data_IF_219626130836
#
_entry.id   IF_219626130836
#
_cell.length_a   1.000
_cell.length_b   1.000
_cell.length_c   1.000
_cell.angle_alpha   90.00
_cell.angle_beta   90.00
_cell.angle_gamma   90.00
#
_symmetry.space_group_name_H-M   'P 1'
#
loop_
_entity.id
_entity.type
_entity.pdbx_description
1 polymer ?
#
# COMPACT_ATOMS: atom_id res chain seq x y z
N UNK A 1 -17.53 2.72 0.15
CA UNK A 1 -16.66 1.96 0.59
C UNK A 1 -16.98 1.59 2.15
N UNK A 2 -17.35 2.52 3.20
CA UNK A 2 -18.21 2.41 4.52
C UNK A 2 -18.96 0.97 4.81
N UNK A 3 -20.49 1.33 4.31
CA UNK A 3 -20.92 0.24 4.24
C UNK A 3 -20.78 -0.94 3.57
N UNK A 4 -19.75 -1.10 2.68
CA UNK A 4 -19.32 -2.57 2.04
C UNK A 4 -18.39 -3.33 2.99
N UNK A 5 -17.79 -2.78 3.46
CA UNK A 5 -16.66 -3.26 4.34
C UNK A 5 -17.22 -3.99 5.65
N UNK A 6 -18.17 -2.64 6.67
CA UNK A 6 -18.88 -3.27 7.43
C UNK A 6 -19.54 -4.41 7.50
N UNK A 7 -20.41 -4.32 6.66
CA UNK A 7 -21.46 -5.69 5.94
C UNK A 7 -20.75 -6.90 5.38
N UNK A 8 -19.63 -6.90 4.99
CA UNK A 8 -18.69 -7.96 4.27
C UNK A 8 -17.71 -8.42 6.04
N UNK A 9 -17.93 -7.51 6.69
CA UNK A 9 -16.80 -8.13 8.13
C UNK A 9 -15.49 -8.10 7.57
N UNK A 10 -15.11 -6.89 6.55
CA UNK A 10 -13.55 -6.89 6.66
C UNK A 10 -12.86 -6.03 7.75
N UNK A 11 -13.60 -5.19 8.30
CA UNK A 11 -13.21 -3.89 9.27
C UNK A 11 -12.49 -4.76 10.38
N UNK A 12 -12.91 -6.24 10.88
CA UNK A 12 -12.70 -7.04 11.89
C UNK A 12 -12.42 -7.84 11.20
N UNK A 13 -11.74 -8.51 9.85
CA UNK A 13 -11.17 -9.53 9.40
C UNK A 13 -9.39 -9.62 10.04
N UNK A 14 -8.75 -8.78 9.78
CA UNK A 14 -7.29 -8.39 10.53
C UNK A 14 -6.94 -6.92 11.48
N UNK A 15 -6.67 -8.02 12.31
CA UNK A 15 -6.33 -7.13 13.86
C UNK A 15 -5.41 -5.70 13.28
N UNK A 16 -4.48 -5.68 12.83
CA UNK A 16 -3.60 -5.06 12.16
C UNK A 16 -3.97 -4.50 11.15
N UNK A 17 -4.75 -4.51 10.49
CA UNK A 17 -5.46 -3.37 9.79
C UNK A 17 -6.53 -2.77 9.89
N UNK A 18 -6.73 -1.17 9.98
CA UNK A 18 -7.98 -0.64 10.31
C UNK A 18 -8.34 0.16 9.02
N UNK A 19 -8.90 1.17 9.02
CA UNK A 19 -9.95 1.77 7.52
C UNK A 19 -10.33 3.41 8.90
N UNK A 20 -9.83 3.58 7.87
CA UNK A 20 -10.44 5.26 7.92
C UNK A 20 -11.61 6.17 7.23
N UNK A 21 -13.06 5.21 7.78
CA UNK A 21 -13.93 5.68 6.76
C UNK A 21 -14.56 6.94 6.21
N UNK A 22 -14.88 7.08 5.28
CA UNK A 22 -15.27 7.99 4.61
C UNK A 22 -17.05 7.80 4.68
N UNK A 23 -17.45 8.16 6.05
CA UNK A 23 -19.00 7.78 6.81
C UNK A 23 -19.92 8.71 6.59
N UNK A 24 -19.77 9.86 5.79
CA UNK A 24 -20.47 11.42 5.53
C UNK A 24 -20.69 12.00 4.38
N UNK A 25 -21.03 12.73 4.46
CA UNK A 25 -20.74 14.10 3.01
C UNK A 25 -21.97 15.10 3.01
N UNK A 26 -21.79 16.15 2.66
CA UNK A 26 -23.22 17.08 1.80
C UNK A 26 -22.23 18.17 0.96
N UNK A 27 -23.13 18.42 -0.04
CA UNK A 27 -22.89 18.81 -0.96
C UNK A 27 -24.71 20.01 -0.79
N UNK A 28 -24.42 20.73 -2.17
CA UNK A 28 -25.53 22.03 -2.19
C UNK A 28 -25.97 21.15 -3.60
N UNK A 29 -27.44 21.15 -3.21
CA UNK A 29 -28.30 20.58 -4.07
C UNK A 29 -28.80 22.28 -5.57
N UNK A 30 -28.02 22.01 -6.75
CA UNK A 30 -28.29 22.85 -7.62
C UNK A 30 -29.45 22.50 -8.75
N UNK A 31 -30.29 22.26 -8.79
CA UNK A 31 -31.42 21.78 -9.88
C UNK A 31 -31.07 21.66 -10.93
N UNK A 32 -30.90 20.61 -11.71
CA UNK A 32 -30.59 20.36 -13.12
C UNK A 32 -28.66 20.07 -13.11
N UNK A 33 -28.33 20.53 -12.07
CA UNK A 33 -26.39 19.54 -11.95
C UNK A 33 -26.75 18.09 -11.13
N UNK A 34 -25.14 18.17 -11.59
CA UNK A 34 -25.02 16.75 -11.16
C UNK A 34 -23.98 16.73 -10.09
N UNK A 35 -22.80 17.89 -10.05
CA UNK A 35 -21.98 18.23 -8.89
C UNK A 35 -22.33 20.12 -8.66
N UNK A 36 -21.90 20.21 -7.61
CA UNK A 36 -22.11 21.49 -7.02
C UNK A 36 -20.92 22.26 -7.40
N UNK A 37 -19.78 21.22 -7.03
CA UNK A 37 -18.49 22.17 -6.55
C UNK A 37 -18.51 22.23 -4.93
N UNK A 38 -19.31 22.18 -4.15
CA UNK A 38 -19.47 22.28 -2.69
C UNK A 38 -19.32 20.62 -2.14
N UNK A 39 -19.08 19.63 -2.24
CA UNK A 39 -19.01 18.36 -2.12
C UNK A 39 -18.03 18.10 -0.98
N UNK A 40 -18.37 18.10 0.73
CA UNK A 40 -17.51 17.44 1.11
C UNK A 40 -17.55 16.11 1.63
N UNK A 41 -16.53 15.38 2.40
CA UNK A 41 -16.80 14.14 2.46
C UNK A 41 -15.76 14.09 4.02
N UNK A 42 -16.76 13.82 4.64
CA UNK A 42 -16.52 13.41 6.64
C UNK A 42 -15.69 12.44 6.63
N UNK A 43 -14.29 12.37 7.00
CA UNK A 43 -13.86 10.76 7.30
C UNK A 43 -13.44 10.84 9.18
N UNK A 44 -13.60 9.72 9.23
CA UNK A 44 -13.47 9.31 10.54
C UNK A 44 -11.76 9.53 11.19
N UNK A 45 -11.82 10.27 12.30
CA UNK A 45 -10.50 10.55 12.85
C UNK A 45 -10.93 9.90 14.37
N UNK A 46 -10.36 8.93 14.37
CA UNK A 46 -9.81 7.74 16.37
C UNK A 46 -8.62 8.80 16.47
N UNK A 47 -7.79 9.68 16.00
CA UNK A 47 -6.44 10.17 16.78
C UNK A 47 -6.86 11.11 16.88
N UNK A 48 -7.68 10.80 18.14
CA UNK A 48 -8.01 12.04 19.21
C UNK A 48 -7.45 12.45 20.82
N UNK A 49 -6.38 11.48 20.37
CA UNK A 49 -5.51 11.87 21.83
C UNK A 49 -4.70 13.45 21.21
N UNK A 50 -3.93 13.74 22.69
CA UNK A 50 -2.94 14.87 22.76
C UNK A 50 -2.29 14.60 22.20
N UNK A 51 -1.43 15.84 21.94
CA UNK A 51 0.01 16.32 21.03
C UNK A 51 0.73 15.36 21.03
N UNK A 52 0.96 14.16 19.99
CA UNK A 52 2.10 12.88 20.10
C UNK A 52 1.65 11.55 19.92
N UNK A 53 -0.05 11.89 19.39
CA UNK A 53 -0.33 10.11 18.74
C UNK A 53 0.70 9.78 17.92
N UNK A 54 1.45 8.64 17.75
CA UNK A 54 2.60 7.80 16.89
C UNK A 54 2.19 7.40 15.72
N UNK A 55 0.79 7.91 15.05
CA UNK A 55 1.05 7.58 13.72
C UNK A 55 0.59 8.55 12.85
N UNK A 56 1.26 7.84 11.31
CA UNK A 56 2.75 8.95 10.81
C UNK A 56 2.04 8.41 9.52
N UNK A 57 2.00 8.78 8.42
CA UNK A 57 1.95 8.41 7.13
C UNK A 57 3.12 7.95 6.17
N UNK A 58 3.30 6.76 5.79
CA UNK A 58 4.30 6.36 5.10
C UNK A 58 5.07 7.21 4.25
N UNK A 59 4.42 8.42 3.39
CA UNK A 59 4.73 9.29 2.79
C UNK A 59 5.80 9.93 3.24
N UNK A 60 5.20 10.63 4.32
CA UNK A 60 6.23 11.66 5.44
C UNK A 60 7.19 10.86 6.11
N UNK A 61 7.32 9.54 6.65
CA UNK A 61 7.86 8.76 6.69
C UNK A 61 9.13 8.60 6.36
N UNK A 62 9.23 8.20 4.62
CA UNK A 62 10.46 8.19 3.55
C UNK A 62 10.48 9.50 2.84
N UNK A 63 9.77 10.78 3.13
CA UNK A 63 10.35 11.55 2.61
C UNK A 63 11.90 12.43 2.93
N UNK A 64 12.36 12.61 2.28
CA UNK A 64 13.54 13.55 2.14
C UNK A 64 13.71 14.63 3.71
N UNK A 65 14.63 14.20 4.06
CA UNK A 65 14.85 15.02 5.24
C UNK A 65 15.03 16.50 5.24
N UNK A 66 15.04 17.83 5.95
CA UNK A 66 15.85 18.88 5.66
C UNK A 66 17.33 19.09 5.64
N UNK A 67 18.13 19.41 4.97
CA UNK A 67 19.40 19.50 4.94
C UNK A 67 20.24 19.33 6.44
N UNK A 68 21.30 18.65 6.59
CA UNK A 68 21.88 18.57 8.20
C UNK A 68 20.52 17.71 9.25
N UNK A 69 19.34 17.32 8.85
CA UNK A 69 18.82 16.28 9.90
C UNK A 69 18.43 15.06 9.38
N UNK A 70 18.22 13.93 10.19
CA UNK A 70 18.05 12.59 9.73
C UNK A 70 16.50 12.56 9.78
N UNK A 71 15.77 11.66 8.70
CA UNK A 71 14.70 11.42 8.20
C UNK A 71 14.01 11.35 9.80
N UNK A 72 12.56 10.91 9.13
CA UNK A 72 11.47 10.60 10.48
C UNK A 72 11.78 8.83 10.15
N UNK A 73 11.96 8.21 8.96
CA UNK A 73 12.33 7.09 9.52
C UNK A 73 13.25 6.32 10.01
N UNK A 74 14.56 7.16 9.89
CA UNK A 74 15.87 6.67 10.45
C UNK A 74 15.57 7.71 12.47
N UNK A 75 14.65 8.38 12.49
CA UNK A 75 14.30 8.53 13.98
C UNK A 75 13.91 7.59 14.57
N UNK A 76 12.68 6.69 13.96
CA UNK A 76 11.82 6.01 14.41
C UNK A 76 12.43 4.69 14.30
N UNK A 77 13.97 4.26 13.91
CA UNK A 77 14.94 3.46 13.72
C UNK A 77 15.79 3.07 14.29
N UNK A 78 16.37 4.24 15.16
CA UNK A 78 17.31 5.02 16.55
C UNK A 78 16.50 4.86 17.96
N UNK A 79 14.97 5.05 17.55
CA UNK A 79 14.42 4.82 18.73
C UNK A 79 13.98 3.37 19.00
N UNK A 80 13.80 2.11 17.82
CA UNK A 80 13.72 1.01 17.97
C UNK A 80 15.50 0.38 18.50
N UNK A 81 16.43 0.69 18.39
CA UNK A 81 17.89 0.47 18.12
C UNK A 81 18.12 0.59 19.84
N UNK A 82 17.68 2.17 20.21
CA UNK A 82 18.30 2.56 21.81
C UNK A 82 17.01 1.94 22.80
N UNK A 83 15.68 1.87 22.83
CA UNK A 83 14.75 1.13 23.48
C UNK A 83 15.03 -0.53 23.20
N UNK A 84 15.29 -1.28 22.47
CA UNK A 84 15.33 -2.84 22.50
C UNK A 84 17.08 -3.28 22.88
N UNK A 85 18.23 -1.98 22.82
CA UNK A 85 19.95 -2.42 23.20
C UNK A 85 19.76 -3.24 21.80
N UNK A 86 20.18 -2.48 20.56
CA UNK A 86 20.73 -3.77 19.25
C UNK A 86 21.43 -2.68 18.46
N UNK A 87 21.76 -3.18 17.04
CA UNK A 87 22.37 -2.58 16.38
C UNK A 87 21.20 -1.63 15.49
N UNK A 88 21.58 -0.45 14.67
CA UNK A 88 20.73 -0.07 13.65
C UNK A 88 20.22 -0.83 12.98
N UNK A 89 21.20 -1.60 12.35
CA UNK A 89 21.09 -2.54 10.94
C UNK A 89 19.49 -3.47 11.76
N UNK A 90 20.03 -4.32 12.87
CA UNK A 90 19.15 -5.24 13.49
C UNK A 90 17.79 -4.22 13.91
N UNK A 91 17.53 -3.51 14.25
CA UNK A 91 16.73 -2.56 14.54
C UNK A 91 16.02 -2.17 13.09
N UNK A 92 16.82 -1.50 12.02
CA UNK A 92 16.00 -1.69 10.85
C UNK A 92 14.85 -2.61 10.41
N UNK A 93 15.76 -4.34 10.35
CA UNK A 93 15.54 -4.97 9.81
C UNK A 93 13.94 -6.05 10.72
N UNK A 94 14.21 -5.43 11.85
CA UNK A 94 12.92 -5.76 13.04
C UNK A 94 11.99 -4.79 12.61
N UNK A 95 11.74 -3.55 12.17
CA UNK A 95 11.12 -2.56 11.59
C UNK A 95 10.48 -2.60 10.77
N UNK A 96 11.37 -3.44 9.49
CA UNK A 96 11.18 -3.76 8.83
C UNK A 96 10.03 -4.96 8.19
N UNK A 97 10.69 -5.81 9.22
CA UNK A 97 9.22 -7.34 9.11
C UNK A 97 8.14 -6.87 9.90
N UNK A 98 7.86 -5.97 11.39
CA UNK A 98 6.64 -5.54 11.82
C UNK A 98 6.08 -5.00 10.38
N UNK A 99 6.92 -3.85 9.43
CA UNK A 99 5.82 -3.17 8.75
C UNK A 99 4.88 -4.12 7.70
N UNK A 100 5.94 -5.30 7.30
CA UNK A 100 5.42 -5.96 6.23
C UNK A 100 4.02 -6.67 7.54
N UNK A 101 4.19 -7.42 7.99
CA UNK A 101 3.20 -7.51 8.87
C UNK A 101 2.10 -7.04 9.27
N UNK A 102 1.92 -5.44 8.91
CA UNK A 102 0.94 -4.68 8.96
C UNK A 102 0.56 -3.92 7.86
N UNK A 103 1.37 -3.89 6.93
CA UNK A 103 0.59 -2.95 5.48
C UNK A 103 0.91 -4.47 4.27
N UNK A 104 1.97 -5.26 4.01
CA UNK A 104 2.12 -6.38 3.22
C UNK A 104 1.17 -7.39 3.23
N UNK A 105 1.02 -8.61 4.52
CA UNK A 105 0.32 -9.43 4.88
C UNK A 105 -1.08 -9.09 5.04
N UNK A 106 -1.53 -8.40 5.81
CA UNK A 106 -2.84 -8.34 5.58
C UNK A 106 -3.95 -7.64 4.29
N UNK A 107 -3.05 -6.64 3.66
CA UNK A 107 -3.36 -6.33 2.10
C UNK A 107 -3.50 -7.28 1.34
N UNK A 108 -2.59 -8.35 1.49
CA UNK A 108 -2.64 -8.92 0.35
C UNK A 108 -3.79 -10.29 0.72
N UNK A 109 -3.86 -10.64 2.03
CA UNK A 109 -5.09 -11.62 2.39
C UNK A 109 -6.04 -10.72 2.24
N UNK A 110 -6.48 -9.58 2.51
CA UNK A 110 -7.52 -9.01 1.66
C UNK A 110 -8.00 -8.96 0.33
N UNK A 111 -7.11 -9.08 -0.20
CA UNK A 111 -7.17 -9.43 -1.92
C UNK A 111 -7.79 -10.44 -1.84
N UNK A 112 -6.76 -11.80 -1.36
CA UNK A 112 -6.95 -13.14 -1.17
C UNK A 112 -8.65 -13.65 -0.56
N UNK A 113 -8.87 -13.29 0.44
CA UNK A 113 -9.81 -13.49 0.91
C UNK A 113 -11.49 -12.69 0.29
N UNK A 114 -11.56 -11.46 -0.13
CA UNK A 114 -12.22 -10.73 -0.29
C UNK A 114 -12.54 -10.34 -1.70
N UNK A 115 -11.47 -10.48 -2.80
CA UNK A 115 -11.16 -10.00 -3.47
C UNK A 115 -11.27 -8.42 -3.86
N UNK A 116 -11.03 -7.54 -3.37
CA UNK A 116 -10.52 -6.46 -2.63
C UNK A 116 -9.12 -5.77 -2.21
N UNK A 117 -8.87 -5.05 -3.72
CA UNK A 117 -7.44 -4.32 -3.46
C UNK A 117 -7.65 -2.86 -3.44
N UNK A 118 -6.33 -2.12 -2.63
CA UNK A 118 -7.05 -0.79 -2.02
C UNK A 118 -5.30 -0.31 -3.08
N UNK A 119 -5.64 1.55 -3.49
CA UNK A 119 -4.65 2.28 -3.64
C UNK A 119 -3.68 2.20 -2.56
N UNK A 120 -3.38 1.22 -1.95
CA UNK A 120 -2.52 1.50 -0.79
C UNK A 120 -0.79 2.63 -1.00
N UNK A 121 -1.01 3.59 -1.93
CA UNK A 121 0.36 4.14 -1.76
C UNK A 121 0.55 4.69 -0.71
N UNK A 122 2.03 5.69 -0.50
CA UNK A 122 2.48 6.08 0.47
C UNK A 122 1.45 7.39 1.57
N UNK A 123 0.88 7.77 0.73
CA UNK A 123 -0.42 9.08 1.17
C UNK A 123 -1.28 8.41 2.29
N UNK A 124 -1.99 7.24 0.72
CA UNK A 124 -3.34 6.34 1.59
C UNK A 124 -3.33 5.50 3.20
N UNK A 125 -1.97 5.57 3.72
CA UNK A 125 -1.24 4.66 4.15
C UNK A 125 -0.60 5.30 5.69
N UNK A 126 -1.07 4.87 6.52
CA UNK A 126 -0.48 5.44 7.92
C UNK A 126 -0.41 4.32 8.81
N UNK A 127 0.91 4.48 9.47
CA UNK A 127 1.40 3.63 10.70
C UNK A 127 1.11 3.73 12.21
N UNK A 128 0.72 3.19 12.86
CA UNK A 128 1.17 3.15 14.50
C UNK A 128 2.24 2.66 15.15
N UNK A 129 2.95 3.91 15.56
CA UNK A 129 4.08 3.34 15.78
C UNK A 129 4.37 3.76 17.79
N UNK A 130 3.00 3.41 17.74
CA UNK A 130 2.84 3.76 19.45
C UNK A 130 3.71 2.41 20.62
N UNK A 131 4.16 1.25 19.83
CA UNK A 131 4.39 0.75 20.36
C UNK A 131 5.85 0.80 19.91
N UNK A 132 6.92 1.32 20.95
CA UNK A 132 8.13 1.98 20.80
C UNK A 132 9.05 2.11 19.93
N UNK A 133 8.22 2.76 18.70
CA UNK A 133 8.34 3.34 17.78
C UNK A 133 8.48 1.68 16.24
N UNK A 134 7.82 0.68 16.34
CA UNK A 134 7.73 -0.72 15.63
C UNK A 134 6.22 -0.08 15.10
N UNK A 135 6.25 -0.41 13.66
CA UNK A 135 4.72 -0.47 12.90
C UNK A 135 3.97 -1.91 14.30
N UNK A 136 2.48 -1.27 14.30
CA UNK A 136 1.88 -1.97 14.94
C UNK A 136 0.56 -2.25 14.62
N UNK A 137 -0.29 -1.35 13.78
CA UNK A 137 -1.40 -1.36 13.30
C UNK A 137 -1.10 -0.17 11.54
N UNK A 138 -1.79 -0.52 10.86
CA UNK A 138 -1.89 -0.18 9.13
C UNK A 138 -3.29 0.35 9.43
N UNK A 139 -3.36 1.92 9.31
CA UNK A 139 -4.25 2.18 8.67
C UNK A 139 -4.29 2.73 7.62
N UNK A 140 -5.59 2.08 6.59
CA UNK A 140 -6.00 2.88 4.97
C UNK A 140 -6.96 4.06 5.20
N UNK A 141 -6.69 4.88 4.26
CA UNK A 141 -7.24 6.11 4.11
C UNK A 141 -7.60 6.26 2.74
N UNK A 142 -9.02 7.07 2.32
CA UNK A 142 -9.41 7.21 0.96
C UNK A 142 -10.30 6.19 0.67
N UNK A 143 -11.88 6.74 0.14
CA UNK A 143 -13.03 6.04 -0.04
C UNK A 143 -12.75 5.52 -1.48
N UNK A 144 -12.31 6.61 -2.24
CA UNK A 144 -12.42 6.10 -4.06
C UNK A 144 -11.07 4.86 -4.44
N UNK A 145 -9.67 5.05 -3.77
CA UNK A 145 -9.06 4.20 -4.22
C UNK A 145 -9.41 2.34 -3.97
N UNK A 146 -10.13 1.76 -4.24
CA UNK A 146 -10.27 0.71 -4.11
C UNK A 146 -10.70 -0.32 -5.59
N UNK A 147 -10.11 -1.51 -5.73
CA UNK A 147 -10.91 -2.14 -6.47
C UNK A 147 -11.50 -3.66 -6.29
N UNK A 148 -12.92 -4.20 -6.59
CA UNK A 148 -13.53 -5.35 -6.46
C UNK A 148 -13.01 -6.57 -7.85
N UNK A 149 -12.70 -7.50 -7.11
CA UNK A 149 -12.19 -8.55 -8.60
C UNK A 149 -13.76 -9.15 -8.84
N UNK A 150 -13.42 -9.15 -10.09
CA UNK A 150 -14.58 -9.77 -11.07
C UNK A 150 -14.72 -11.15 -10.79
N UNK A 151 -13.86 -12.06 -10.57
CA UNK A 151 -14.37 -13.11 -10.35
C UNK A 151 -14.98 -13.16 -8.67
N UNK A 152 -14.94 -12.79 -7.90
CA UNK A 152 -15.80 -12.31 -6.41
C UNK A 152 -17.23 -11.71 -6.42
N UNK A 153 -17.52 -11.54 -7.94
CA UNK A 153 -19.04 -10.55 -8.15
C UNK A 153 -19.63 -11.40 -7.71
N UNK A 154 -20.21 -12.61 -8.00
CA UNK A 154 -21.10 -13.46 -7.43
C UNK A 154 -21.21 -13.64 -6.19
N UNK A 155 -20.12 -13.61 -5.52
CA UNK A 155 -20.23 -13.65 -3.60
C UNK A 155 -20.26 -11.73 -3.33
N UNK A 156 -20.51 -11.17 -3.63
CA UNK A 156 -20.80 -9.25 -3.62
C UNK A 156 -22.08 -9.31 -3.76
N UNK A 157 -23.04 -10.10 -4.84
CA UNK A 157 -23.92 -9.77 -5.22
C UNK A 157 -24.61 -10.49 -4.47
N UNK A 158 -24.32 -11.51 -3.27
CA UNK A 158 -25.08 -11.71 -2.33
C UNK A 158 -24.92 -11.48 -1.00
N UNK A 159 -24.08 -10.49 -0.59
CA UNK A 159 -24.03 -9.90 0.21
C UNK A 159 -24.50 -8.19 0.21
N UNK A 160 -23.72 -7.66 -0.87
CA UNK A 160 -24.51 -6.18 -1.12
C UNK A 160 -24.68 -6.30 -2.08
N UNK A 161 -25.45 -6.53 -2.75
CA UNK A 161 -26.78 -6.36 -4.25
C UNK A 161 -26.26 -4.93 -5.09
N UNK A 162 -27.02 -4.08 -3.84
CA UNK A 162 -26.30 -2.61 -4.33
C UNK A 162 -25.12 -2.20 -4.94
N UNK A 163 -23.63 -2.62 -4.85
CA UNK A 163 -22.28 -2.93 -5.40
C UNK A 163 -22.50 -3.02 -6.64
N UNK A 164 -23.04 -4.17 -7.14
CA UNK A 164 -23.01 -5.04 -8.15
C UNK A 164 -22.93 -3.88 -9.27
N UNK A 165 -24.82 -3.13 -9.04
CA UNK A 165 -24.98 -2.22 -10.31
C UNK A 165 -23.54 -0.88 -10.36
N UNK A 166 -22.65 -0.60 -9.43
CA UNK A 166 -21.53 0.35 -9.71
C UNK A 166 -20.38 -0.87 -10.28
N UNK A 167 -20.84 -0.35 -11.68
CA UNK A 167 -19.78 -1.40 -12.75
C UNK A 167 -18.42 -0.77 -12.92
N UNK A 168 -18.08 0.35 -12.63
CA UNK A 168 -16.90 1.02 -12.36
C UNK A 168 -15.90 0.39 -11.23
N UNK A 169 -16.28 -0.04 -9.86
CA UNK A 169 -15.67 -0.53 -9.02
C UNK A 169 -15.41 -2.19 -9.62
N UNK A 170 -15.81 -3.01 -10.47
CA UNK A 170 -15.21 -4.25 -10.93
C UNK A 170 -14.18 -4.47 -11.96
N UNK A 171 -13.08 -5.08 -11.27
CA UNK A 171 -11.97 -4.91 -11.91
C UNK A 171 -11.29 -6.35 -12.43
N UNK A 172 -10.61 -6.60 -14.10
CA UNK A 172 -10.12 -7.95 -14.13
C UNK A 172 -8.83 -8.55 -13.05
N UNK A 173 -9.06 -9.58 -12.62
CA UNK A 173 -7.84 -10.32 -11.73
C UNK A 173 -6.14 -9.54 -12.05
N UNK A 174 -6.09 -9.58 -13.62
CA UNK A 174 -4.72 -9.12 -14.59
C UNK A 174 -4.42 -7.82 -13.61
N UNK A 175 -5.51 -7.04 -14.39
CA UNK A 175 -5.65 -5.46 -13.92
C UNK A 175 -5.47 -5.01 -12.39
N UNK A 176 -6.35 -5.43 -11.51
CA UNK A 176 -5.50 -5.73 -9.95
C UNK A 176 -4.28 -5.65 -9.74
N UNK A 177 -3.93 -6.75 -9.99
CA UNK A 177 -2.29 -7.25 -10.03
C UNK A 177 -1.49 -6.21 -9.97
N UNK A 178 -1.76 -5.89 -11.13
CA UNK A 178 -1.06 -4.43 -11.72
C UNK A 178 -0.53 -3.70 -11.38
N UNK A 179 -2.34 -3.32 -10.82
CA UNK A 179 -2.23 -1.92 -10.00
C UNK A 179 -1.87 -1.99 -8.34
N UNK A 180 -2.12 -3.09 -7.81
CA UNK A 180 -1.57 -3.24 -6.26
C UNK A 180 -0.14 -3.55 -6.74
N UNK A 181 0.03 -4.05 -7.93
CA UNK A 181 1.78 -4.52 -7.37
C UNK A 181 2.20 -2.84 -7.82
N UNK A 182 1.83 -1.43 -8.24
CA UNK A 182 2.35 -0.48 -8.54
C UNK A 182 2.10 0.07 -6.82
N UNK A 183 1.03 0.54 -6.37
CA UNK A 183 0.60 1.13 -5.16
C UNK A 183 1.11 0.28 -3.83
N UNK A 184 1.26 -1.24 -3.63
CA UNK A 184 1.55 -1.69 -2.45
C UNK A 184 3.15 -1.64 -2.59
N UNK A 185 3.58 -2.31 -3.81
CA UNK A 185 4.89 -2.72 -4.41
C UNK A 185 5.94 -1.73 -3.90
N UNK A 186 5.43 -1.27 -5.41
CA UNK A 186 6.59 -0.04 -5.85
C UNK A 186 6.49 1.28 -5.62
N UNK A 187 5.34 2.09 -5.40
CA UNK A 187 4.99 3.45 -4.41
C UNK A 187 5.55 3.30 -3.18
N UNK A 188 5.11 2.21 -2.79
CA UNK A 188 4.89 2.34 -1.12
C UNK A 188 6.26 1.57 -0.71
N UNK A 189 6.20 0.05 -0.45
CA UNK A 189 7.12 -0.96 0.36
C UNK A 189 8.22 -0.51 -0.46
N UNK A 190 8.52 -0.64 -1.73
CA UNK A 190 9.98 0.02 -2.00
C UNK A 190 10.59 1.42 -1.73
N UNK A 191 9.56 2.50 -1.56
CA UNK A 191 9.87 3.56 -0.79
C UNK A 191 10.88 3.40 0.24
N UNK A 192 10.03 2.41 1.44
CA UNK A 192 10.72 2.46 2.61
C UNK A 192 12.14 1.54 3.07
N UNK A 193 12.20 0.87 1.24
CA UNK A 193 13.28 0.08 1.39
C UNK A 193 14.66 1.12 1.16
N UNK A 194 14.37 1.84 0.10
CA UNK A 194 14.85 2.87 -0.99
C UNK A 194 14.94 3.96 0.71
N UNK A 195 14.67 4.31 1.80
CA UNK A 195 14.79 5.11 2.73
C UNK A 195 15.91 4.26 3.43
N UNK A 196 15.10 3.14 3.75
CA UNK A 196 16.41 2.72 5.25
C UNK A 196 18.01 2.32 4.34
N UNK A 197 18.14 2.18 2.89
CA UNK A 197 19.26 2.30 1.77
C UNK A 197 20.10 4.04 1.93
N UNK A 198 19.42 4.50 1.46
CA UNK A 198 19.54 5.91 1.62
C UNK A 198 20.21 6.44 3.27
N UNK A 199 19.50 6.47 4.42
CA UNK A 199 19.70 6.66 5.43
C UNK A 199 21.02 6.09 6.05
N UNK A 200 21.66 4.60 5.05
CA UNK A 200 22.54 3.69 5.61
C UNK A 200 22.34 2.67 6.85
N UNK A 201 21.18 2.52 7.03
CA UNK A 201 20.66 1.62 8.02
C UNK A 201 20.38 0.28 7.60
N UNK A 202 20.22 -0.33 6.72
CA UNK A 202 20.07 -1.80 5.82
C UNK A 202 20.34 -1.41 4.61
N UNK A 203 21.32 -2.54 3.90
CA UNK A 203 21.09 -2.28 2.41
C UNK A 203 19.59 -2.69 1.60
N UNK A 204 19.19 -2.47 0.19
CA UNK A 204 18.19 -2.50 -0.48
C UNK A 204 18.12 -4.04 -0.66
N UNK A 205 19.17 -4.77 -0.90
CA UNK A 205 18.96 -6.21 -1.07
C UNK A 205 19.08 -7.31 -0.07
N UNK A 206 19.16 -6.25 0.76
CA UNK A 206 18.75 -7.52 2.00
C UNK A 206 17.55 -7.18 2.52
N UNK A 207 16.61 -6.09 2.78
CA UNK A 207 15.23 -5.60 2.64
C UNK A 207 14.48 -6.03 1.48
N UNK A 208 14.88 -6.24 0.35
CA UNK A 208 14.35 -6.97 -0.99
C UNK A 208 14.17 -8.98 -0.67
N UNK A 209 15.55 -8.72 0.04
CA UNK A 209 15.68 -10.48 0.08
C UNK A 209 14.28 -10.58 1.26
N UNK A 210 14.09 -10.06 2.50
CA UNK A 210 13.18 -10.59 3.34
C UNK A 210 11.86 -9.98 2.59
N UNK A 211 11.47 -9.30 2.11
CA UNK A 211 10.30 -9.15 1.28
C UNK A 211 10.08 -10.11 0.19
N UNK A 212 11.16 -10.52 -0.24
CA UNK A 212 10.98 -11.56 -1.06
C UNK A 212 10.49 -13.19 -0.54
N UNK A 213 11.31 -13.41 0.45
CA UNK A 213 11.04 -14.04 1.70
C UNK A 213 9.78 -14.31 2.36
N UNK A 214 9.14 -13.10 2.32
CA UNK A 214 7.51 -13.08 2.83
C UNK A 214 6.55 -13.21 1.92
N UNK A 215 6.78 -12.66 0.60
CA UNK A 215 6.20 -13.19 -0.59
C UNK A 215 6.15 -14.48 -0.59
N UNK A 216 7.12 -15.40 -0.66
CA UNK A 216 7.17 -16.86 -1.08
C UNK A 216 6.45 -17.21 0.42
N UNK A 217 6.58 -17.39 1.36
CA UNK A 217 5.90 -17.42 2.28
C UNK A 217 4.37 -17.01 2.08
N UNK A 218 3.50 -16.02 1.71
CA UNK A 218 2.05 -15.76 1.46
C UNK A 218 2.05 -16.74 0.08
N UNK A 219 2.45 -16.88 -0.66
CA UNK A 219 2.33 -17.28 -2.16
C UNK A 219 2.02 -19.35 -1.87
N UNK A 220 2.82 -19.62 -0.58
CA UNK A 220 2.50 -20.97 -0.26
C UNK A 220 1.13 -21.15 1.07
N UNK A 221 0.98 -20.63 1.74
CA UNK A 221 0.13 -19.92 2.57
C UNK A 221 -1.39 -19.68 1.83
N UNK A 222 -1.43 -19.14 1.05
CA UNK A 222 -2.48 -18.40 0.25
C UNK A 222 -3.28 -19.31 -0.85
N UNK A 223 -4.85 -19.20 -1.01
CA UNK A 223 -4.95 -20.51 -2.10
C UNK A 223 -5.84 -19.21 -3.03
N UNK A 224 -5.71 -17.69 -2.72
CA UNK A 224 -6.67 -17.35 -3.68
C UNK A 224 -6.13 -16.24 -4.77
N UNK A 225 -6.85 -14.77 -4.94
CA UNK A 225 -6.32 -14.25 -5.86
C UNK A 225 -5.02 -13.32 -5.22
N UNK A 226 -4.73 -13.30 -3.69
CA UNK A 226 -3.59 -12.88 -3.11
C UNK A 226 -2.51 -13.87 -3.36
N UNK A 227 -2.23 -15.37 -3.39
CA UNK A 227 -1.49 -16.54 -3.92
C UNK A 227 -0.95 -15.95 -5.09
N UNK A 228 -1.77 -15.64 -6.02
CA UNK A 228 -1.90 -15.51 -7.52
C UNK A 228 -0.98 -14.18 -7.33
N UNK A 229 -0.99 -12.81 -6.76
CA UNK A 229 -0.11 -11.69 -6.65
C UNK A 229 0.81 -11.99 -5.98
N UNK A 230 1.22 -12.92 -4.89
CA UNK A 230 2.03 -12.95 -4.34
C UNK A 230 3.52 -13.90 -5.55
N UNK A 231 2.39 -14.61 -5.73
CA UNK A 231 3.91 -15.45 -7.07
C UNK A 231 4.34 -14.80 -7.99
N UNK A 232 3.00 -13.86 -8.86
CA UNK A 232 3.35 -13.27 -9.86
C UNK A 232 4.99 -11.94 -9.44
N UNK A 233 4.58 -11.69 -8.86
CA UNK A 233 5.27 -10.88 -8.15
C UNK A 233 7.22 -11.82 -7.81
N UNK A 234 7.06 -12.91 -8.05
CA UNK A 234 8.35 -13.40 -7.39
C UNK A 234 8.90 -13.61 -9.39
N UNK A 235 7.97 -14.47 -9.72
CA UNK A 235 8.19 -14.69 -10.98
C UNK A 235 8.52 -14.02 -12.50
N UNK A 236 7.75 -13.01 -12.27
CA UNK A 236 7.67 -12.09 -13.31
C UNK A 236 9.33 -11.53 -13.17
N UNK A 237 9.30 -11.07 -14.79
CA UNK A 237 10.91 -10.53 -15.12
C UNK A 237 10.90 -8.74 -14.68
N UNK A 238 9.14 -8.02 -15.47
CA UNK A 238 9.01 -7.10 -14.99
C UNK A 238 8.44 -6.36 -13.65
N UNK A 239 8.06 -5.57 -13.16
CA UNK A 239 7.09 -4.97 -12.59
C UNK A 239 6.73 -3.81 -13.03
N UNK A 240 5.05 -3.59 -13.01
CA UNK A 240 4.22 -1.59 -13.51
C UNK A 240 4.72 -1.26 -12.45
N UNK A 241 4.61 0.21 -12.94
CA UNK A 241 4.65 1.39 -12.30
C UNK A 241 3.86 2.64 -13.01
N UNK A 242 3.27 3.21 -12.58
CA UNK A 242 2.51 4.26 -13.02
C UNK A 242 3.80 5.59 -13.70
N UNK A 243 3.34 5.85 -14.94
CA UNK A 243 4.15 6.31 -15.48
C UNK A 243 4.10 8.07 -15.53
N UNK A 244 4.11 8.48 -14.23
CA UNK A 244 3.39 9.77 -13.89
C UNK A 244 3.93 11.05 -14.41
N UNK A 245 5.11 11.28 -15.21
CA UNK A 245 5.92 12.03 -16.03
C UNK A 245 5.56 11.92 -17.50
N UNK A 246 4.84 10.91 -18.25
CA UNK A 246 4.59 10.50 -19.76
C UNK A 246 3.13 10.97 -19.30
N UNK A 247 2.42 10.33 -18.29
CA UNK A 247 0.98 11.18 -18.19
C UNK A 247 1.07 12.40 -18.21
N UNK A 248 1.65 13.17 -17.28
CA UNK A 248 1.57 14.71 -17.01
C UNK A 248 1.98 15.58 -18.46
N UNK A 249 2.83 14.89 -19.22
CA UNK A 249 3.58 15.73 -20.76
C UNK A 249 2.91 15.04 -21.70
N UNK A 250 2.35 14.26 -21.69
CA UNK A 250 1.49 13.47 -22.42
C UNK A 250 -0.26 13.76 -22.68
N UNK A 251 -0.77 14.95 -21.64
CA UNK A 251 -1.80 15.32 -20.74
C UNK A 251 -2.94 14.49 -20.91
N UNK A 252 -2.87 13.11 -20.39
CA UNK A 252 -3.65 11.86 -20.83
C UNK A 252 -4.48 12.29 -18.90
N UNK A 253 -5.91 12.01 -19.36
CA UNK A 253 -6.74 11.85 -18.49
C UNK A 253 -6.47 10.25 -17.96
N UNK A 254 -5.95 10.39 -16.99
CA UNK A 254 -6.07 9.23 -15.86
C UNK A 254 -7.47 8.63 -15.46
N UNK A 255 -8.66 9.50 -15.30
CA UNK A 255 -9.86 9.15 -15.18
C UNK A 255 -10.73 8.50 -16.47
N UNK A 256 -10.19 8.54 -17.80
CA UNK A 256 -11.11 8.44 -19.35
C UNK A 256 -10.46 6.41 -19.31
N UNK A 257 -11.87 6.34 -19.87
CA UNK A 257 -11.57 4.46 -19.98
C UNK A 257 -10.23 4.04 -20.78
N UNK A 258 -10.04 3.23 -21.00
CA UNK A 258 -8.67 2.86 -22.09
C UNK A 258 -7.12 3.26 -22.04
N UNK A 259 -6.70 4.02 -20.78
CA UNK A 259 -5.29 4.29 -20.53
C UNK A 259 -4.24 2.85 -20.49
N UNK A 260 -4.21 2.35 -21.64
CA UNK A 260 -2.83 1.55 -21.12
C UNK A 260 -1.41 2.47 -21.67
N UNK A 261 -1.56 3.83 -21.95
CA UNK A 261 -0.55 5.01 -21.71
C UNK A 261 -0.10 5.28 -20.24
N UNK A 262 -1.21 4.51 -19.40
CA UNK A 262 -0.84 5.45 -17.93
C UNK A 262 0.70 3.94 -17.17
N UNK A 263 0.87 3.55 -17.43
CA UNK A 263 1.54 2.20 -16.74
C UNK A 263 3.07 1.98 -17.76
N UNK A 264 3.90 1.81 -17.10
CA UNK A 264 5.14 1.74 -17.59
C UNK A 264 5.96 0.19 -16.81
N UNK A 265 6.79 -0.42 -17.55
CA UNK A 265 6.87 -1.66 -16.88
C UNK A 265 8.69 -1.53 -16.55
N UNK A 266 9.61 -1.92 -15.53
CA UNK A 266 11.06 -1.71 -15.14
C UNK A 266 11.51 -3.41 -14.60
N UNK A 267 12.44 -3.27 -15.03
CA UNK A 267 13.17 -4.93 -14.04
C UNK A 267 12.55 -5.03 -13.15
N UNK A 268 12.49 -6.19 -12.50
CA UNK A 268 11.30 -6.67 -11.36
C UNK A 268 12.60 -7.25 -9.81
N UNK A 269 13.25 -6.24 -9.46
CA UNK A 269 14.02 -6.68 -7.99
C UNK A 269 13.85 -7.65 -7.41
N UNK A 270 12.33 -8.56 -7.27
CA UNK A 270 11.87 -9.58 -6.53
C UNK A 270 12.40 -10.48 -7.33
N UNK A 271 12.14 -10.95 -8.91
CA UNK A 271 12.38 -11.88 -9.44
C UNK A 271 13.91 -12.32 -9.25
N UNK A 272 14.05 -13.75 -9.49
CA UNK A 272 15.18 -14.59 -9.01
C UNK A 272 16.47 -13.34 -9.63
N UNK A 273 16.72 -12.76 -10.70
CA UNK A 273 17.77 -12.60 -11.46
C UNK A 273 17.93 -11.25 -11.16
N UNK A 274 16.57 -10.52 -10.60
CA UNK A 274 17.08 -9.67 -10.29
C UNK A 274 17.00 -9.19 -9.14
N UNK A 275 16.58 -10.08 -7.72
CA UNK A 275 17.66 -10.26 -6.54
C UNK A 275 18.89 -10.07 -6.74
N UNK A 276 19.16 -10.70 -7.76
CA UNK A 276 20.91 -11.02 -7.77
C UNK A 276 21.38 -9.59 -8.38
N UNK A 277 20.57 -9.14 -9.20
CA UNK A 277 21.41 -7.95 -9.59
C UNK A 277 21.62 -6.16 -8.69
N UNK A 278 20.75 -6.85 -7.34
CA UNK A 278 19.99 -5.66 -6.79
C UNK A 278 21.57 -6.01 -5.32
N UNK A 279 22.01 -6.93 -5.40
CA UNK A 279 23.27 -7.39 -4.51
C UNK A 279 24.43 -7.34 -5.11
N UNK A 280 24.19 -6.85 -5.82
CA UNK A 280 25.69 -5.94 -7.15
C UNK A 280 25.65 -4.61 -7.08
N UNK A 281 24.50 -3.77 -6.96
CA UNK A 281 23.94 -2.55 -7.15
C UNK A 281 23.79 -1.76 -5.69
N UNK A 282 24.66 -0.63 -5.54
CA UNK A 282 23.91 0.21 -4.23
C UNK A 282 22.95 0.86 -4.18
N UNK A 283 21.87 0.72 -5.18
CA UNK A 283 20.92 1.21 -5.62
C UNK A 283 19.73 0.55 -6.42
N UNK A 284 19.41 -0.43 -5.88
CA UNK A 284 18.50 -1.64 -6.72
C UNK A 284 17.06 -1.21 -6.71
N UNK A 285 16.32 0.09 -6.58
CA UNK A 285 14.90 0.58 -6.66
C UNK A 285 15.24 1.93 -7.37
N UNK A 286 16.11 2.35 -7.48
CA UNK A 286 16.09 3.97 -7.99
C UNK A 286 17.34 4.27 -9.13
N UNK A 287 17.64 2.74 -9.70
CA UNK A 287 18.05 2.60 -11.06
C UNK A 287 17.81 2.24 -12.41
#
# INVERSE_FOLDING_TARGET
MARLFERAGIDMFEPRLGFLHDSAYVTLDFSGQAESGFEVIFRENPFRGGAGDPVITVSALTAEPRPGHSSLFETAVRRVAHDHDISLRQACLRWFECYLDCALDPLVKLYDRFGVALEAHQQNSLLDLSQQGLPSRYFYRDSQGFYLSNSFRARWYGLVPEVVQIRSLFFDDRDIRERLSYYLIVNQIFSVIARAGHDGLASEAELLGILRERLKKLAGELTGAGREFAFSLLDKPHITAKANLAIRLGDVDELAEGGSAIYTHFPNPLSRVGLFMAAEQAHAIAS
#
